data_IF_680846012509
#
_entry.id   IF_680846012509
#
_cell.length_a   1.000
_cell.length_b   1.000
_cell.length_c   1.000
_cell.angle_alpha   90.00
_cell.angle_beta   90.00
_cell.angle_gamma   90.00
#
_symmetry.space_group_name_H-M   'P 1'
#
loop_
_entity.id
_entity.type
_entity.pdbx_description
1 polymer ?
#
# COMPACT_ATOMS: atom_id res chain seq x y z
N UNK A 1 0.69 -2.89 5.08
CA UNK A 1 -0.15 -3.96 5.90
C UNK A 1 -0.45 -4.89 4.18
N UNK A 2 -0.42 -5.98 5.25
CA UNK A 2 -0.24 -7.38 3.66
C UNK A 2 -1.62 -8.39 4.33
N UNK A 3 -1.67 -9.66 3.39
CA UNK A 3 -2.34 -10.73 3.48
C UNK A 3 -1.21 -11.41 2.75
N UNK A 4 -1.49 -12.77 2.60
CA UNK A 4 -0.78 -13.29 1.45
C UNK A 4 -1.41 -13.38 0.18
N UNK A 5 -2.17 -12.59 -0.23
CA UNK A 5 -2.46 -12.13 -1.29
C UNK A 5 -1.63 -10.88 -1.78
N UNK A 6 -1.02 -10.13 -1.02
CA UNK A 6 -0.42 -9.06 -1.75
C UNK A 6 -0.51 -7.90 -0.40
N UNK A 7 -0.35 -6.20 -0.93
CA UNK A 7 -0.64 -5.25 -0.14
C UNK A 7 -1.74 -4.82 -0.01
N UNK A 8 -2.90 -4.99 0.93
CA UNK A 8 -3.83 -4.22 1.59
C UNK A 8 -4.25 -3.57 1.80
N UNK A 9 -3.50 -2.40 2.35
CA UNK A 9 -3.80 -1.18 3.05
C UNK A 9 -2.28 -0.33 3.19
N UNK A 10 -2.23 0.40 3.06
CA UNK A 10 -0.56 1.43 3.21
C UNK A 10 -0.91 3.12 3.44
N UNK A 11 -0.49 3.83 4.18
CA UNK A 11 -0.72 4.96 4.49
C UNK A 11 0.37 6.34 4.19
N UNK A 12 0.54 7.50 3.22
CA UNK A 12 1.81 8.22 3.37
C UNK A 12 2.52 7.90 4.19
N UNK A 13 3.94 9.29 4.10
CA UNK A 13 5.06 8.62 5.19
C UNK A 13 4.28 9.76 6.47
N UNK A 14 4.27 9.06 7.68
CA UNK A 14 4.00 9.53 8.95
C UNK A 14 5.25 10.25 9.57
N UNK A 15 4.97 11.35 10.83
CA UNK A 15 6.17 11.79 11.26
C UNK A 15 6.63 10.86 12.44
N UNK A 16 5.59 9.39 12.92
CA UNK A 16 5.45 8.45 14.25
C UNK A 16 4.92 7.14 13.24
N UNK A 17 5.73 5.90 14.04
CA UNK A 17 4.94 4.64 13.95
C UNK A 17 3.34 4.57 14.32
N UNK A 18 3.05 5.09 15.90
CA UNK A 18 2.08 5.19 16.16
C UNK A 18 1.03 6.00 15.37
N UNK A 19 1.53 7.29 15.04
CA UNK A 19 0.50 7.61 13.83
C UNK A 19 0.29 6.98 12.85
N UNK A 20 0.86 6.44 11.89
CA UNK A 20 0.54 5.37 10.87
C UNK A 20 -0.15 4.44 11.36
N UNK A 21 0.03 4.13 12.85
CA UNK A 21 -1.03 3.04 13.35
C UNK A 21 -2.12 3.37 13.49
N UNK A 22 -2.84 4.70 13.94
CA UNK A 22 -4.23 5.53 14.43
C UNK A 22 -4.79 5.03 12.82
N UNK A 23 -3.98 6.12 11.98
CA UNK A 23 -4.61 5.79 10.24
C UNK A 23 -4.83 4.24 9.78
N UNK A 24 -4.17 3.59 10.05
CA UNK A 24 -4.74 2.40 9.62
C UNK A 24 -5.69 1.90 10.34
N UNK A 25 -5.76 2.73 11.51
CA UNK A 25 -7.09 2.34 12.36
C UNK A 25 -7.29 0.65 12.51
N UNK A 26 -8.92 0.28 12.24
CA UNK A 26 -9.32 -0.80 12.03
C UNK A 26 -9.05 -1.98 11.60
N UNK A 27 -8.43 -1.63 10.35
CA UNK A 27 -7.67 -2.99 9.34
C UNK A 27 -6.21 -3.37 10.69
N UNK A 28 -5.71 -2.81 11.34
CA UNK A 28 -4.88 -3.71 12.12
C UNK A 28 -5.51 -4.37 13.57
N UNK A 29 -6.48 -4.58 13.34
CA UNK A 29 -6.96 -5.03 14.80
C UNK A 29 -6.86 -6.54 14.66
N UNK A 30 -6.18 -7.40 13.40
CA UNK A 30 -6.37 -8.82 13.02
C UNK A 30 -5.12 -8.73 12.55
N UNK A 31 -4.20 -8.11 12.32
CA UNK A 31 -2.97 -7.53 12.13
C UNK A 31 -1.61 -8.14 12.93
N UNK A 32 -0.66 -9.04 12.26
CA UNK A 32 0.70 -9.66 13.03
C UNK A 32 1.56 -8.43 13.23
N UNK A 33 2.75 -8.00 13.89
CA UNK A 33 3.68 -7.44 13.11
C UNK A 33 4.63 -8.34 12.83
N UNK A 34 5.30 -8.56 12.33
CA UNK A 34 6.37 -9.20 11.44
C UNK A 34 7.42 -8.39 11.41
N UNK A 35 8.64 -8.78 11.06
CA UNK A 35 9.76 -8.51 10.70
C UNK A 35 10.21 -8.61 9.35
N UNK A 36 9.62 -9.46 8.89
CA UNK A 36 9.56 -9.94 7.41
C UNK A 36 7.97 -9.44 6.47
N UNK A 37 7.61 -8.20 6.06
CA UNK A 37 7.40 -8.01 5.60
C UNK A 37 7.45 -7.16 4.57
N UNK A 38 7.19 -7.66 2.86
CA UNK A 38 6.99 -6.86 1.56
C UNK A 38 8.81 -6.60 1.16
N UNK A 39 9.76 -7.22 1.04
CA UNK A 39 11.20 -7.23 0.74
C UNK A 39 11.22 -5.85 -0.16
N UNK A 40 11.26 -6.13 -1.22
CA UNK A 40 11.92 -4.57 -2.49
C UNK A 40 10.54 -3.39 -1.95
N UNK A 41 9.40 -3.70 -1.78
CA UNK A 41 8.56 -2.41 -1.91
C UNK A 41 8.34 -0.71 -0.99
N UNK A 42 9.37 -1.59 0.07
CA UNK A 42 9.73 -0.58 1.22
C UNK A 42 10.81 0.59 0.37
N UNK A 43 12.12 -0.29 -0.07
CA UNK A 43 12.87 0.67 -1.07
C UNK A 43 12.54 1.33 -2.20
N UNK A 44 11.06 0.54 -2.87
CA UNK A 44 10.59 1.41 -3.75
C UNK A 44 9.65 2.48 -3.69
N UNK A 45 9.14 2.60 -2.28
CA UNK A 45 8.16 3.24 -1.76
C UNK A 45 9.20 4.94 -1.52
N UNK A 46 10.80 4.23 -0.51
CA UNK A 46 11.66 5.28 -0.61
C UNK A 46 11.89 5.98 -1.96
N UNK A 47 12.44 5.27 -2.76
CA UNK A 47 13.09 6.25 -4.21
C UNK A 47 11.62 6.91 -4.92
N UNK A 48 10.27 6.23 -4.66
CA UNK A 48 9.60 7.12 -4.86
C UNK A 48 9.29 8.63 -4.28
N UNK A 49 8.97 8.53 -3.12
CA UNK A 49 9.26 9.92 -2.36
C UNK A 49 10.63 11.00 -2.25
N UNK A 50 11.52 9.97 -2.68
CA UNK A 50 12.61 10.73 -3.04
C UNK A 50 12.25 11.69 -4.36
N UNK A 51 11.22 11.10 -5.22
CA UNK A 51 11.01 11.73 -6.25
C UNK A 51 11.81 11.05 -7.61
N UNK A 52 11.95 9.80 -7.46
CA UNK A 52 12.38 9.18 -8.85
C UNK A 52 11.00 8.30 -9.10
N UNK A 53 11.60 7.97 -10.37
CA UNK A 53 10.65 7.18 -10.82
C UNK A 53 10.19 5.57 -10.75
N UNK A 54 9.64 5.26 -10.13
CA UNK A 54 9.46 4.10 -9.51
C UNK A 54 8.11 3.49 -10.32
N UNK A 55 8.21 1.77 -10.70
CA UNK A 55 6.71 1.01 -11.05
C UNK A 55 6.52 0.53 -9.52
N UNK A 56 5.35 0.06 -9.31
CA UNK A 56 4.61 -0.63 -8.95
C UNK A 56 4.26 -1.94 -9.17
N UNK A 57 4.92 -2.82 -9.79
CA UNK A 57 4.53 -4.53 -9.94
C UNK A 57 4.26 -5.16 -8.74
N UNK A 58 4.22 -4.94 -7.56
CA UNK A 58 3.45 -5.05 -6.37
C UNK A 58 1.64 -5.55 -6.88
N UNK A 59 1.67 -6.70 -6.21
CA UNK A 59 0.12 -7.09 -5.53
C UNK A 59 0.01 -6.44 -4.49
N UNK A 60 -1.99 -6.82 -5.31
CA UNK A 60 -3.14 -5.24 -4.47
C UNK A 60 -4.12 -6.84 -3.82
N UNK A 61 -4.27 -6.98 -2.29
CA UNK A 61 -5.38 -7.31 -1.88
C UNK A 61 -6.18 -6.29 -2.23
N UNK A 62 -7.39 -6.98 -2.92
CA UNK A 62 -8.56 -5.96 -3.30
C UNK A 62 -10.21 -6.80 -2.63
N UNK A 63 -9.48 -7.78 -1.87
CA UNK A 63 -10.75 -8.92 -1.42
C UNK A 63 -11.37 -7.79 -0.23
N UNK A 64 -11.56 -6.93 0.16
CA UNK A 64 -12.38 -5.96 1.20
C UNK A 64 -13.05 -5.12 0.09
N UNK A 65 -12.76 -4.64 -0.74
CA UNK A 65 -13.17 -3.76 -1.70
C UNK A 65 -14.21 -3.70 -2.41
N UNK A 66 -14.91 -3.05 -2.52
CA UNK A 66 -16.58 -3.11 -3.36
C UNK A 66 -16.19 -3.78 -4.71
N UNK A 67 -17.31 -3.88 -5.46
CA UNK A 67 -16.89 -4.11 -6.92
C UNK A 67 -16.94 -2.60 -7.79
N UNK A 68 -17.34 -1.51 -7.37
CA UNK A 68 -17.21 0.00 -7.61
C UNK A 68 -15.86 0.13 -7.60
N UNK A 69 -15.63 0.03 -5.98
CA UNK A 69 -13.78 0.26 -5.70
C UNK A 69 -13.01 -0.37 -6.50
N UNK A 70 -12.70 -1.87 -7.04
CA UNK A 70 -12.17 -2.20 -7.89
C UNK A 70 -11.90 -1.82 -8.94
N UNK A 71 -13.38 -1.65 -9.66
CA UNK A 71 -13.62 -1.19 -11.25
C UNK A 71 -12.74 0.09 -11.02
N UNK A 72 -13.31 0.78 -10.52
CA UNK A 72 -12.36 2.65 -10.52
C UNK A 72 -10.34 2.48 -9.86
N UNK A 73 -10.59 1.71 -9.33
CA UNK A 73 -8.78 1.29 -9.22
C UNK A 73 -8.08 0.48 -10.16
N UNK A 74 -8.94 -0.14 -10.97
CA UNK A 74 -8.00 -1.40 -11.97
C UNK A 74 -7.74 0.11 -13.32
N UNK A 75 -8.86 0.75 -13.25
CA UNK A 75 -9.14 2.01 -14.33
C UNK A 75 -7.58 2.82 -13.81
N UNK A 76 -7.51 3.54 -12.45
CA UNK A 76 -6.64 4.23 -11.94
C UNK A 76 -4.91 3.85 -12.51
N UNK A 77 -4.73 2.51 -12.27
CA UNK A 77 -3.43 2.16 -12.64
C UNK A 77 -3.33 2.28 -14.20
N UNK A 78 -4.01 2.68 -15.32
CA UNK A 78 -3.81 3.13 -16.44
C UNK A 78 -3.18 4.40 -16.03
N UNK A 79 -3.24 5.09 -15.10
CA UNK A 79 -3.11 6.94 -15.38
C UNK A 79 -1.10 6.43 -15.31
N UNK A 80 -0.41 6.97 -16.17
CA UNK A 80 0.87 7.06 -16.02
C UNK A 80 1.43 7.90 -14.85
N UNK A 81 2.77 8.56 -14.34
CA UNK A 81 3.40 8.89 -13.34
C UNK A 81 3.31 10.38 -13.97
N UNK A 82 2.54 11.25 -13.45
CA UNK A 82 2.48 12.55 -13.88
C UNK A 82 1.59 13.33 -15.05
N UNK A 83 0.75 12.37 -15.05
CA UNK A 83 -0.81 13.01 -16.14
C UNK A 83 -1.90 13.19 -15.07
#
# INVERSE_FOLDING_TARGET
>A
MGSDSGLSAATPPQSSAPEAERRLGNSLKNATRSEKPFGEIVERLKAYFAGQRVDFPDELDLSSATNFQRQVWRLTRLIPYGE
#
